data_IF_463149494637
#
_entry.id   IF_463149494637
#
_cell.length_a   1.000
_cell.length_b   1.000
_cell.length_c   1.000
_cell.angle_alpha   90.00
_cell.angle_beta   90.00
_cell.angle_gamma   90.00
#
_symmetry.space_group_name_H-M   'P 1'
#
loop_
_entity.id
_entity.type
_entity.pdbx_description
1 polymer ?
#
# COMPACT_ATOMS: atom_id res chain seq x y z
N UNK A 1 36.20 56.98 42.41
CA UNK A 1 36.91 56.90 40.79
C UNK A 1 37.48 55.97 40.37
N UNK A 2 39.11 55.97 40.96
CA UNK A 2 39.89 54.89 40.40
C UNK A 2 39.30 53.53 40.51
N UNK A 3 38.72 52.64 41.76
CA UNK A 3 38.01 51.68 41.99
C UNK A 3 37.24 51.33 41.42
N UNK A 4 36.28 52.11 41.15
CA UNK A 4 34.49 51.85 40.21
C UNK A 4 35.57 51.83 38.75
N UNK A 5 36.32 52.12 38.25
CA UNK A 5 37.22 51.76 37.05
C UNK A 5 37.43 50.28 37.15
N UNK A 6 37.92 50.36 38.02
CA UNK A 6 39.47 48.62 37.58
C UNK A 6 37.83 47.51 37.77
N UNK A 7 36.68 47.96 38.98
CA UNK A 7 35.76 46.72 38.90
C UNK A 7 34.74 46.84 37.60
N UNK A 8 34.66 47.63 36.92
CA UNK A 8 33.85 47.84 35.46
C UNK A 8 34.84 47.24 34.42
N UNK A 9 36.05 47.30 34.42
CA UNK A 9 37.41 46.65 33.57
C UNK A 9 37.01 44.93 33.58
N UNK A 10 37.44 44.21 35.11
CA UNK A 10 37.51 43.10 35.22
C UNK A 10 35.68 42.39 35.12
N UNK A 11 34.68 43.20 35.08
CA UNK A 11 33.58 42.76 35.06
C UNK A 11 33.49 42.66 33.18
N UNK A 12 33.78 43.58 32.49
CA UNK A 12 34.07 43.67 30.80
C UNK A 12 34.86 42.09 30.70
N UNK A 13 36.19 42.45 30.99
CA UNK A 13 36.82 41.43 30.65
C UNK A 13 36.19 40.07 30.94
N UNK A 14 35.45 40.35 32.03
CA UNK A 14 34.68 38.27 32.64
C UNK A 14 33.30 38.45 31.36
N UNK A 15 32.62 39.43 31.23
CA UNK A 15 31.71 39.25 30.47
C UNK A 15 32.40 39.10 28.51
N UNK A 16 33.68 39.54 28.12
CA UNK A 16 34.07 38.86 27.12
C UNK A 16 34.48 37.64 27.12
N UNK A 17 34.95 36.85 28.07
CA UNK A 17 35.57 35.82 28.03
C UNK A 17 33.90 34.60 28.28
N UNK A 18 32.85 35.06 28.25
CA UNK A 18 31.43 34.07 28.43
C UNK A 18 31.08 34.72 27.10
N UNK A 19 31.28 35.62 26.37
CA UNK A 19 30.66 36.07 24.86
C UNK A 19 31.58 35.05 24.20
N UNK A 20 33.18 34.89 23.86
CA UNK A 20 33.72 33.63 23.27
C UNK A 20 33.20 32.79 23.76
N UNK A 21 33.25 31.76 24.37
CA UNK A 21 32.83 30.74 24.91
C UNK A 21 31.47 30.35 24.21
N UNK A 22 30.41 31.68 24.42
CA UNK A 22 28.59 31.52 23.74
C UNK A 22 28.78 31.08 22.32
N UNK A 23 29.63 31.78 21.66
CA UNK A 23 30.15 31.87 20.33
C UNK A 23 30.69 30.80 20.07
N UNK A 24 31.78 30.26 20.26
CA UNK A 24 32.37 28.81 20.06
C UNK A 24 31.27 27.74 20.21
N UNK A 25 30.46 27.97 21.04
CA UNK A 25 29.61 27.19 21.37
C UNK A 25 28.07 26.88 20.13
N UNK A 26 28.01 28.28 19.63
CA UNK A 26 27.20 28.37 19.27
C UNK A 26 27.56 27.47 17.39
N UNK A 27 28.98 28.39 17.12
CA UNK A 27 29.18 27.61 16.18
C UNK A 27 29.33 25.58 15.84
N UNK A 28 29.45 25.50 17.61
CA UNK A 28 29.68 23.80 17.31
C UNK A 28 28.44 23.47 17.35
N UNK A 29 27.20 24.03 17.91
CA UNK A 29 25.45 24.06 17.52
C UNK A 29 25.20 23.77 16.11
N UNK A 30 25.84 24.49 15.53
CA UNK A 30 25.43 24.96 14.23
C UNK A 30 26.00 24.15 13.36
N UNK A 31 27.53 23.67 13.38
CA UNK A 31 27.92 22.45 12.39
C UNK A 31 27.03 21.00 12.71
N UNK A 32 26.98 20.90 13.95
CA UNK A 32 25.81 19.65 14.42
C UNK A 32 24.46 19.82 13.62
N UNK A 33 24.01 20.70 13.33
CA UNK A 33 22.27 21.13 13.35
C UNK A 33 22.71 20.86 11.18
N UNK A 34 23.53 21.14 10.89
CA UNK A 34 23.74 20.96 9.57
C UNK A 34 24.22 19.47 9.02
N UNK A 35 24.87 18.75 10.18
CA UNK A 35 24.94 17.36 10.02
C UNK A 35 23.84 16.45 10.45
N UNK A 36 22.84 16.97 11.32
CA UNK A 36 21.59 16.41 11.42
C UNK A 36 20.63 16.47 10.24
N UNK A 37 20.60 17.81 9.38
CA UNK A 37 19.74 17.90 8.62
C UNK A 37 20.22 17.17 7.68
N UNK A 38 21.45 16.85 6.95
CA UNK A 38 21.93 16.24 6.14
C UNK A 38 21.67 14.30 6.26
N UNK A 39 21.75 14.27 7.65
CA UNK A 39 21.50 12.65 8.12
C UNK A 39 20.13 12.73 8.18
N UNK A 40 18.83 13.50 8.37
CA UNK A 40 17.33 13.45 7.65
C UNK A 40 17.19 13.14 6.32
N UNK A 41 17.73 14.27 5.26
CA UNK A 41 17.01 14.07 4.34
C UNK A 41 17.98 12.89 3.66
N UNK A 42 18.85 11.97 3.90
CA UNK A 42 19.67 10.84 3.88
C UNK A 42 18.34 9.68 4.01
N UNK A 43 18.26 9.64 5.39
CA UNK A 43 16.84 9.13 5.86
C UNK A 43 15.76 8.81 5.52
N UNK A 44 14.84 9.91 4.97
CA UNK A 44 14.13 10.63 3.98
C UNK A 44 13.91 9.83 2.80
N UNK A 45 15.07 10.24 1.86
CA UNK A 45 14.96 9.48 0.91
C UNK A 45 15.42 7.98 0.94
N UNK A 46 16.25 7.10 2.10
CA UNK A 46 15.72 5.51 2.85
C UNK A 46 14.37 5.08 2.51
N UNK A 47 13.91 6.07 3.09
CA UNK A 47 11.99 5.69 3.53
C UNK A 47 11.66 5.69 2.37
N UNK A 48 11.77 6.68 1.76
CA UNK A 48 11.21 6.33 -0.10
C UNK A 48 11.43 5.57 -0.84
N UNK A 49 12.61 5.39 -1.05
CA UNK A 49 12.79 3.62 -1.95
C UNK A 49 12.42 2.53 -0.82
N UNK A 50 12.57 2.68 0.37
CA UNK A 50 12.16 1.14 0.99
C UNK A 50 10.17 1.04 0.74
N UNK A 51 9.60 2.37 0.52
CA UNK A 51 8.00 2.26 0.66
C UNK A 51 7.58 1.90 -1.00
N UNK A 52 8.40 2.51 -1.85
CA UNK A 52 8.58 1.97 -3.16
C UNK A 52 8.91 0.72 -3.55
N UNK A 53 10.06 0.66 -2.68
CA UNK A 53 10.27 -1.34 -2.71
C UNK A 53 9.49 -2.21 -2.15
N UNK A 54 8.58 -1.89 -1.30
CA UNK A 54 7.58 -2.60 -0.31
C UNK A 54 6.25 -2.73 -1.40
N UNK A 55 5.88 -1.61 -1.89
CA UNK A 55 4.85 -1.57 -3.07
C UNK A 55 4.91 -2.64 -4.17
N UNK A 56 6.17 -2.42 -4.41
CA UNK A 56 6.42 -3.23 -5.70
C UNK A 56 6.84 -5.08 -4.91
N UNK A 57 6.76 -5.08 -3.83
CA UNK A 57 6.83 -6.90 -3.02
C UNK A 57 5.57 -7.15 -3.59
N UNK A 58 4.71 -6.25 -2.79
CA UNK A 58 3.28 -6.56 -2.21
C UNK A 58 2.48 -6.77 -4.17
N UNK A 59 2.87 -5.99 -4.41
CA UNK A 59 2.09 -6.28 -5.96
C UNK A 59 2.69 -7.19 -6.71
N UNK A 60 4.04 -7.32 -7.12
CA UNK A 60 4.49 -9.00 -7.19
C UNK A 60 3.76 -10.27 -6.36
N UNK A 61 3.52 -10.19 -5.00
CA UNK A 61 2.96 -11.09 -4.31
C UNK A 61 1.38 -11.47 -4.99
N UNK A 62 0.64 -10.34 -5.19
CA UNK A 62 -0.36 -10.08 -5.66
C UNK A 62 -0.77 -10.49 -7.24
N UNK A 63 0.28 -10.24 -7.70
CA UNK A 63 0.16 -10.19 -9.06
C UNK A 63 -0.49 -11.32 -10.01
N UNK A 64 -0.91 -12.45 -9.09
CA UNK A 64 -1.12 -13.46 -9.71
C UNK A 64 -3.27 -13.72 -8.91
N UNK A 65 -3.47 -12.42 -7.96
CA UNK A 65 -4.53 -12.53 -7.13
C UNK A 65 -5.70 -11.98 -8.25
N UNK A 66 -6.96 -12.14 -7.63
CA UNK A 66 -8.49 -11.83 -7.93
C UNK A 66 -9.04 -11.73 -7.00
N UNK A 67 -9.79 -10.63 -7.04
CA UNK A 67 -10.91 -10.32 -6.18
C UNK A 67 -12.49 -10.49 -6.73
N UNK A 68 -13.16 -11.37 -6.49
CA UNK A 68 -14.85 -11.49 -6.50
C UNK A 68 -15.31 -10.48 -5.31
N UNK A 69 -16.42 -9.97 -5.76
CA UNK A 69 -17.39 -9.09 -4.80
C UNK A 69 -18.72 -9.31 -5.33
N UNK A 70 -19.79 -9.36 -4.54
CA UNK A 70 -20.74 -9.51 -4.28
C UNK A 70 -21.28 -11.08 -4.54
N UNK A 71 -20.97 -11.85 -4.13
CA UNK A 71 -20.89 -13.63 -4.22
C UNK A 71 -21.66 -13.34 -2.54
N UNK A 72 -22.87 -13.65 -2.43
CA UNK A 72 -23.87 -14.08 -1.58
C UNK A 72 -22.56 -14.76 -0.47
N UNK A 73 -22.89 -14.95 0.66
CA UNK A 73 -22.43 -15.80 2.29
C UNK A 73 -23.06 -16.80 2.25
N UNK A 74 -22.19 -18.34 2.31
CA UNK A 74 -22.43 -19.72 2.31
C UNK A 74 -22.69 -20.08 1.09
N UNK A 75 -22.72 -19.97 0.17
CA UNK A 75 -22.45 -20.18 -0.99
C UNK A 75 -21.48 -21.11 -1.14
N UNK A 76 -20.29 -20.60 -0.79
CA UNK A 76 -18.91 -21.96 0.01
C UNK A 76 -19.63 -23.42 0.54
N UNK A 77 -20.65 -23.20 1.35
CA UNK A 77 -20.11 -24.30 1.97
C UNK A 77 -20.90 -25.73 1.74
N UNK A 78 -21.97 -25.52 0.32
CA UNK A 78 -22.30 -26.33 -0.87
C UNK A 78 -21.11 -26.92 -1.63
N UNK A 79 -20.22 -25.69 -2.10
CA UNK A 79 -18.99 -26.35 -3.17
C UNK A 79 -17.71 -25.91 -2.88
N UNK A 80 -17.13 -25.01 -2.40
CA UNK A 80 -16.09 -25.10 -2.15
C UNK A 80 -15.99 -23.32 -2.82
N UNK A 81 -15.10 -22.22 -2.59
CA UNK A 81 -15.07 -21.03 -3.00
C UNK A 81 -14.20 -20.88 -4.29
N UNK A 82 -13.23 -22.61 -4.65
CA UNK A 82 -13.11 -22.52 -5.85
C UNK A 82 -14.11 -23.32 -6.81
N UNK A 83 -14.84 -23.60 -6.54
CA UNK A 83 -15.98 -24.14 -7.59
C UNK A 83 -16.88 -23.09 -7.88
N UNK A 84 -17.49 -22.19 -7.06
CA UNK A 84 -17.65 -20.60 -7.11
C UNK A 84 -17.26 -20.05 -8.46
N UNK A 85 -15.62 -19.95 -8.26
CA UNK A 85 -14.62 -18.94 -9.36
C UNK A 85 -15.28 -19.82 -10.88
N UNK A 86 -14.94 -21.63 -11.17
CA UNK A 86 -15.47 -22.18 -11.95
C UNK A 86 -16.66 -22.05 -12.69
N UNK A 87 -17.65 -21.87 -11.67
CA UNK A 87 -18.97 -21.41 -12.35
C UNK A 87 -19.28 -20.46 -12.82
N UNK A 88 -18.60 -18.97 -12.29
CA UNK A 88 -18.48 -17.60 -12.74
C UNK A 88 -17.72 -17.76 -13.85
N UNK A 89 -16.77 -18.50 -14.44
CA UNK A 89 -15.73 -18.70 -15.73
C UNK A 89 -16.58 -18.87 -16.56
N UNK A 90 -17.10 -20.66 -16.29
CA UNK A 90 -17.73 -20.84 -17.26
C UNK A 90 -19.25 -20.08 -17.48
N UNK A 91 -19.53 -19.82 -16.86
CA UNK A 91 -20.97 -18.98 -17.02
C UNK A 91 -20.69 -17.85 -18.11
N UNK A 92 -19.62 -16.56 -17.57
CA UNK A 92 -19.46 -15.94 -18.07
C UNK A 92 -18.09 -15.55 -19.16
N UNK A 93 -17.55 -16.52 -19.41
CA UNK A 93 -16.36 -16.77 -20.41
C UNK A 93 -16.21 -17.40 -21.07
N UNK A 94 -17.52 -18.01 -21.75
CA UNK A 94 -17.30 -19.48 -22.30
C UNK A 94 -16.08 -20.06 -23.37
N UNK A 95 -15.79 -19.10 -24.11
CA UNK A 95 -14.79 -18.65 -24.51
C UNK A 95 -13.17 -18.75 -24.56
N UNK A 96 -12.86 -19.02 -23.09
CA UNK A 96 -12.28 -19.20 -22.15
C UNK A 96 -12.03 -20.72 -22.18
N UNK A 97 -12.94 -21.48 -21.83
CA UNK A 97 -12.67 -22.88 -21.36
C UNK A 97 -12.06 -23.82 -22.69
N UNK A 98 -11.64 -23.21 -24.07
CA UNK A 98 -10.75 -24.14 -24.75
C UNK A 98 -9.54 -24.62 -24.44
N UNK A 99 -8.67 -23.42 -23.64
CA UNK A 99 -7.69 -23.63 -22.77
C UNK A 99 -8.26 -24.33 -21.17
N UNK A 100 -7.70 -25.56 -20.46
CA UNK A 100 -7.45 -25.72 -19.36
C UNK A 100 -7.29 -24.36 -18.76
N UNK A 101 -7.76 -23.78 -18.09
CA UNK A 101 -7.14 -22.44 -16.91
C UNK A 101 -6.40 -23.19 -16.09
N UNK A 102 -5.25 -22.74 -15.65
CA UNK A 102 -4.30 -23.57 -14.40
C UNK A 102 -4.91 -23.23 -13.65
N UNK A 103 -4.22 -24.41 -13.09
CA UNK A 103 -5.01 -24.73 -11.39
C UNK A 103 -5.24 -23.30 -10.38
N UNK A 104 -6.25 -23.39 -9.46
CA UNK A 104 -6.21 -22.55 -8.85
C UNK A 104 -5.70 -22.92 -7.53
N UNK A 105 -4.38 -22.44 -6.82
CA UNK A 105 -3.55 -22.10 -6.09
C UNK A 105 -4.81 -22.14 -4.84
N UNK A 106 -5.40 -21.07 -4.42
CA UNK A 106 -6.21 -20.93 -3.65
C UNK A 106 -6.79 -20.22 -3.63
N UNK A 107 -8.59 -20.35 -2.95
CA UNK A 107 -9.71 -19.54 -2.88
C UNK A 107 -10.15 -19.53 -1.39
N UNK A 108 -10.31 -18.09 -1.21
CA UNK A 108 -11.24 -18.28 0.17
C UNK A 108 -11.92 -16.79 0.40
N UNK A 109 -12.19 -17.05 0.94
CA UNK A 109 -13.42 -15.11 1.42
C UNK A 109 -12.12 -14.87 2.53
N UNK A 110 -12.28 -13.30 2.40
CA UNK A 110 -11.40 -12.38 2.83
C UNK A 110 -12.28 -11.24 3.63
N UNK A 111 -12.17 -11.02 4.76
CA UNK A 111 -11.53 -11.75 5.90
C UNK A 111 -12.00 -13.02 6.36
N UNK A 112 -10.88 -13.92 6.50
CA UNK A 112 -11.40 -15.16 7.27
C UNK A 112 -12.39 -15.27 8.38
N UNK A 113 -12.35 -14.20 9.06
CA UNK A 113 -13.81 -13.81 10.38
C UNK A 113 -15.41 -13.24 9.49
N UNK A 114 -16.15 -13.55 9.93
CA UNK A 114 -17.37 -12.69 9.52
C UNK A 114 -17.28 -11.66 10.75
N UNK A 115 -17.96 -10.58 9.80
CA UNK A 115 -18.04 -9.15 11.07
C UNK A 115 -19.27 -9.17 11.19
N UNK A 116 -20.22 -9.49 11.83
CA UNK A 116 -22.02 -9.26 12.09
C UNK A 116 -22.47 -7.72 12.06
N UNK A 117 -21.84 -6.93 11.86
CA UNK A 117 -22.17 -5.47 11.93
C UNK A 117 -21.71 -4.88 10.09
N UNK A 118 -21.41 -6.21 9.58
CA UNK A 118 -20.97 -5.21 7.96
C UNK A 118 -21.96 -6.24 6.76
N UNK A 119 -23.20 -5.77 6.77
CA UNK A 119 -24.30 -6.04 5.71
C UNK A 119 -23.88 -6.98 3.90
N UNK A 120 -22.61 -6.29 3.80
CA UNK A 120 -21.94 -6.70 2.21
C UNK A 120 -21.01 -7.31 2.56
N UNK A 121 -21.44 -8.72 1.56
CA UNK A 121 -20.48 -10.11 2.00
C UNK A 121 -19.22 -10.04 1.55
N UNK A 122 -18.63 -10.58 2.15
CA UNK A 122 -17.24 -11.10 2.43
C UNK A 122 -16.80 -10.89 0.78
N UNK A 123 -15.24 -10.39 0.01
CA UNK A 123 -14.66 -10.79 -0.79
C UNK A 123 -14.40 -12.16 -0.80
N UNK A 124 -14.32 -12.68 -2.00
CA UNK A 124 -13.52 -14.35 -2.64
C UNK A 124 -11.97 -13.79 -2.99
N UNK A 125 -10.87 -14.08 -2.50
CA UNK A 125 -9.35 -14.21 -3.12
C UNK A 125 -9.38 -15.50 -3.88
N UNK A 126 -9.10 -15.21 -5.02
CA UNK A 126 -8.55 -16.42 -5.94
C UNK A 126 -7.06 -16.00 -6.31
N UNK A 127 -6.18 -16.91 -5.94
CA UNK A 127 -5.31 -16.91 -5.75
C UNK A 127 -4.58 -18.02 -7.34
N UNK A 128 -3.88 -17.48 -8.45
CA UNK A 128 -3.95 -18.48 -9.42
C UNK A 128 -2.62 -18.68 -10.04
N UNK A 129 -2.14 -19.69 -10.28
CA UNK A 129 -1.00 -19.87 -10.46
C UNK A 129 -0.20 -19.47 -11.27
N UNK A 130 -0.31 -18.70 -12.59
CA UNK A 130 -0.18 -17.85 -13.77
C UNK A 130 -0.63 -16.65 -13.67
N UNK A 131 0.12 -15.60 -13.59
CA UNK A 131 -0.08 -14.17 -13.73
C UNK A 131 -0.71 -13.75 -15.26
N UNK A 132 -0.49 -14.58 -16.08
CA UNK A 132 -1.63 -14.78 -17.77
C UNK A 132 -2.67 -15.28 -17.50
N UNK A 133 -2.92 -15.98 -16.89
CA UNK A 133 -4.45 -16.35 -16.28
C UNK A 133 -4.96 -15.83 -15.80
N UNK A 134 -4.41 -14.45 -14.94
CA UNK A 134 -4.77 -13.37 -14.02
C UNK A 134 -5.67 -12.26 -15.42
N UNK A 135 -4.54 -11.85 -16.00
CA UNK A 135 -4.73 -10.89 -17.20
C UNK A 135 -5.84 -11.38 -18.04
N UNK A 136 -5.66 -12.33 -18.68
CA UNK A 136 -6.82 -12.60 -19.59
C UNK A 136 -8.17 -12.53 -19.01
N UNK A 137 -8.24 -12.88 -17.74
CA UNK A 137 -9.74 -12.95 -17.08
C UNK A 137 -10.48 -11.66 -16.70
N UNK A 138 -9.28 -10.79 -16.10
CA UNK A 138 -9.11 -9.25 -15.85
C UNK A 138 -9.71 -8.32 -17.53
N UNK A 139 -9.46 -8.99 -18.56
CA UNK A 139 -9.11 -8.54 -19.81
C UNK A 139 -10.71 -8.86 -20.05
N UNK A 140 -11.20 -9.99 -20.16
CA UNK A 140 -12.47 -10.20 -20.03
C UNK A 140 -13.59 -9.84 -19.62
N UNK A 141 -13.12 -9.99 -18.32
CA UNK A 141 -14.63 -9.26 -17.38
C UNK A 141 -13.92 -7.52 -17.65
N UNK A 142 -13.35 -6.81 -17.69
CA UNK A 142 -13.08 -5.29 -18.38
C UNK A 142 -13.96 -5.76 -19.41
N UNK A 143 -13.87 -5.82 -20.60
CA UNK A 143 -14.89 -6.07 -21.86
C UNK A 143 -16.15 -6.18 -21.67
N UNK A 144 -16.71 -7.15 -20.30
CA UNK A 144 -17.86 -7.44 -20.89
C UNK A 144 -18.51 -6.69 -19.65
N UNK A 145 -19.85 -6.42 -19.83
CA UNK A 145 -20.79 -5.11 -19.56
C UNK A 145 -21.41 -5.69 -18.05
N UNK A 146 -21.65 -6.84 -17.85
CA UNK A 146 -22.60 -7.42 -16.72
C UNK A 146 -21.18 -8.95 -16.54
N UNK A 147 -21.05 -9.42 -15.19
CA UNK A 147 -20.49 -10.54 -14.70
C UNK A 147 -21.89 -11.19 -14.13
N UNK A 148 -22.20 -11.77 -14.20
CA UNK A 148 -23.44 -12.93 -12.82
C UNK A 148 -22.90 -14.25 -12.08
N UNK A 149 -23.24 -14.34 -11.53
CA UNK A 149 -23.27 -15.32 -10.28
C UNK A 149 -24.69 -15.41 -9.85
N UNK A 150 -25.52 -16.74 -10.19
CA UNK A 150 -26.88 -17.07 -9.86
C UNK A 150 -27.95 -16.04 -9.86
N UNK A 151 -27.49 -15.19 -11.11
CA UNK A 151 -28.47 -14.14 -11.37
C UNK A 151 -28.41 -12.30 -10.62
N UNK A 152 -27.28 -12.84 -9.99
CA UNK A 152 -27.19 -11.40 -8.74
C UNK A 152 -25.43 -10.98 -9.72
N UNK A 153 -25.63 -9.57 -10.49
CA UNK A 153 -24.37 -8.88 -10.53
C UNK A 153 -23.07 -8.73 -9.98
N UNK A 154 -22.16 -9.30 -10.22
CA UNK A 154 -20.61 -9.51 -9.70
C UNK A 154 -19.57 -9.06 -10.12
N UNK A 155 -18.32 -8.28 -9.17
CA UNK A 155 -17.65 -7.91 -9.90
C UNK A 155 -16.14 -8.47 -9.87
N UNK A 156 -15.20 -8.69 -11.07
CA UNK A 156 -13.74 -9.00 -10.66
C UNK A 156 -13.20 -8.44 -10.94
N UNK A 157 -12.21 -8.21 -9.76
CA UNK A 157 -11.03 -7.28 -9.98
C UNK A 157 -9.54 -7.45 -9.66
N UNK A 158 -8.97 -6.57 -10.23
CA UNK A 158 -7.29 -6.83 -9.73
C UNK A 158 -7.07 -7.19 -7.89
N UNK A 159 -6.53 -7.96 -7.44
CA UNK A 159 -5.94 -7.29 -6.17
C UNK A 159 -4.63 -6.34 -6.65
N UNK A 160 -4.45 -5.27 -5.61
CA UNK A 160 -3.12 -4.40 -5.56
C UNK A 160 -2.78 -3.94 -5.06
N UNK A 161 -2.00 -3.49 -4.19
CA UNK A 161 -1.36 -2.58 -2.82
C UNK A 161 -2.33 -1.25 -2.86
N UNK A 162 -2.04 -0.96 -1.11
CA UNK A 162 -2.91 -0.45 -1.17
C UNK A 162 -2.64 1.41 -1.75
N UNK A 163 -1.46 1.77 -2.04
CA UNK A 163 -0.49 1.98 -2.62
C UNK A 163 -0.80 2.47 -4.14
N UNK A 164 -0.64 1.44 -4.55
CA UNK A 164 -0.89 1.09 -5.80
C UNK A 164 -2.40 1.68 -6.36
N UNK A 165 -3.69 1.22 -5.89
CA UNK A 165 -5.13 1.28 -5.80
C UNK A 165 -5.08 3.28 -5.67
N UNK A 166 -4.31 3.48 -4.27
CA UNK A 166 -4.19 5.40 -4.65
C UNK A 166 -3.78 5.86 -5.49
N UNK A 167 -2.58 5.55 -5.90
CA UNK A 167 -1.76 5.94 -7.15
C UNK A 167 -2.89 5.89 -8.07
N UNK A 168 -3.45 4.99 -8.30
CA UNK A 168 -4.65 4.88 -9.65
C UNK A 168 -5.47 5.49 -9.44
N UNK A 169 -6.31 6.11 -7.90
CA UNK A 169 -7.54 7.02 -7.68
C UNK A 169 -7.07 8.28 -8.40
N UNK A 170 -5.86 8.73 -7.85
CA UNK A 170 -5.10 10.08 -8.42
C UNK A 170 -5.45 10.61 -9.81
N UNK A 171 -4.56 9.54 -10.62
CA UNK A 171 -4.78 9.63 -12.05
C UNK A 171 -6.18 9.99 -12.15
N UNK A 172 -7.39 9.64 -11.84
CA UNK A 172 -8.79 9.54 -12.31
C UNK A 172 -8.80 11.15 -11.78
N UNK A 173 -8.50 12.13 -10.85
CA UNK A 173 -8.75 13.13 -10.65
C UNK A 173 -7.82 14.17 -11.40
N UNK A 174 -6.96 13.75 -12.39
CA UNK A 174 -6.44 14.41 -13.58
C UNK A 174 -7.34 15.43 -14.51
N UNK A 175 -7.49 16.46 -14.74
CA UNK A 175 -8.58 17.22 -15.36
C UNK A 175 -8.22 16.82 -17.43
#
# INVERSE_FOLDING_TARGET
MKNTITEIKNSLETTNSRIQEAEEQISGVEDRLVEITNAEQKREKRLKRNEESLRELWDNIKCTNIHIIGVPEGEEREKGTAKIFEEIIAKNFPNMGKEPLTQIQEAQRVPYKINPRRNIPRHILIKLTKIKDREKILKVAREKKQITYKGTPIRVLADFSAETLQAGREWHNIP
#
